data_IF_702891669575
#
_entry.id   IF_702891669575
#
_cell.length_a   1.000
_cell.length_b   1.000
_cell.length_c   1.000
_cell.angle_alpha   90.00
_cell.angle_beta   90.00
_cell.angle_gamma   90.00
#
_symmetry.space_group_name_H-M   'P 1'
#
loop_
_entity.id
_entity.type
_entity.pdbx_description
1 polymer ?
#
# COMPACT_ATOMS: atom_id res chain seq x y z
N UNK A 1 -8.52 -12.56 -17.48
CA UNK A 1 -7.25 -11.56 -16.28
C UNK A 1 -6.42 -12.59 -15.62
N UNK A 2 -5.24 -12.07 -15.66
CA UNK A 2 -4.21 -12.98 -14.82
C UNK A 2 -4.24 -12.39 -13.22
N UNK A 3 -4.00 -13.29 -12.51
CA UNK A 3 -3.71 -13.68 -11.22
C UNK A 3 -2.47 -13.85 -10.62
N UNK A 4 -1.79 -13.36 -9.42
CA UNK A 4 -0.80 -14.19 -9.02
C UNK A 4 -1.33 -14.41 -7.41
N UNK A 5 -0.60 -15.63 -7.00
CA UNK A 5 -0.54 -16.27 -5.29
C UNK A 5 -0.11 -14.94 -5.07
N UNK A 6 -1.14 -14.80 -3.71
CA UNK A 6 0.04 -14.31 -1.98
C UNK A 6 -0.99 -15.14 -1.40
N UNK A 7 -0.24 -14.77 0.14
CA UNK A 7 -0.89 -15.53 1.12
C UNK A 7 -0.46 -14.47 2.59
N UNK A 8 -1.12 -15.05 3.70
CA UNK A 8 -1.15 -14.47 4.48
C UNK A 8 -1.17 -16.01 5.89
N UNK A 9 -1.43 -15.22 7.04
CA UNK A 9 -1.59 -16.17 8.02
C UNK A 9 -3.09 -16.85 7.88
N UNK A 10 -3.74 -16.43 7.15
CA UNK A 10 -5.17 -17.05 6.73
C UNK A 10 -5.17 -17.85 5.50
N UNK A 11 -4.35 -17.86 5.04
CA UNK A 11 -4.12 -18.87 3.50
C UNK A 11 -3.61 -17.95 2.14
N UNK A 12 -3.69 -19.14 1.18
CA UNK A 12 -3.92 -18.14 0.31
C UNK A 12 -4.90 -16.98 -0.80
N UNK A 13 -4.69 -15.97 -1.63
CA UNK A 13 -5.32 -15.33 -2.25
C UNK A 13 -5.36 -14.69 -3.32
N UNK A 14 -5.87 -14.98 -4.13
CA UNK A 14 -5.92 -14.64 -5.22
C UNK A 14 -5.58 -12.88 -5.52
N UNK A 15 -4.54 -12.39 -6.12
CA UNK A 15 -4.68 -11.08 -6.40
C UNK A 15 -4.08 -10.39 -7.83
N UNK A 16 -5.24 -9.81 -8.59
CA UNK A 16 -4.55 -9.12 -9.91
C UNK A 16 -2.69 -8.82 -9.74
N UNK A 17 -2.69 -9.38 -11.29
CA UNK A 17 -1.57 -9.61 -11.86
C UNK A 17 -0.22 -8.59 -11.60
N UNK A 18 -1.63 -7.66 -12.36
CA UNK A 18 -1.24 -5.81 -12.42
C UNK A 18 -1.14 -5.09 -11.49
N UNK A 19 -1.73 -5.54 -10.01
CA UNK A 19 -1.83 -4.70 -9.34
C UNK A 19 -0.73 -5.02 -8.06
N UNK A 20 -0.41 -4.01 -7.45
CA UNK A 20 0.83 -4.22 -6.26
C UNK A 20 0.48 -4.66 -5.04
N UNK A 21 -0.95 -4.16 -4.62
CA UNK A 21 -1.46 -4.84 -3.83
C UNK A 21 -0.85 -6.00 -3.16
N UNK A 22 -0.96 -6.71 -1.95
CA UNK A 22 -0.70 -7.95 -1.47
C UNK A 22 -2.10 -8.71 -0.68
N UNK A 23 -2.17 -9.77 0.05
CA UNK A 23 -2.71 -10.70 0.75
C UNK A 23 -3.95 -9.66 1.33
N UNK A 24 -3.51 -8.84 2.44
CA UNK A 24 -4.21 -8.24 3.35
C UNK A 24 -5.39 -7.41 2.64
N UNK A 25 -4.69 -6.55 1.79
CA UNK A 25 -5.28 -5.63 1.51
C UNK A 25 -6.68 -6.43 0.14
N UNK A 26 -6.20 -7.21 -0.63
CA UNK A 26 -6.97 -8.07 -1.03
C UNK A 26 -8.34 -8.62 -0.53
N UNK A 27 -7.66 -9.08 0.79
CA UNK A 27 -9.08 -9.94 1.77
C UNK A 27 -9.87 -8.70 1.98
N UNK A 28 -9.19 -7.15 2.12
CA UNK A 28 -10.69 -6.07 2.62
C UNK A 28 -10.91 -5.72 1.34
N UNK A 29 -10.24 -5.44 -0.13
CA UNK A 29 -11.27 -5.28 -0.64
C UNK A 29 -12.08 -6.15 -1.22
N UNK A 30 -11.96 -8.05 -0.99
CA UNK A 30 -13.44 -8.52 -1.15
C UNK A 30 -14.59 -8.56 -0.21
N UNK A 31 -13.75 -8.40 1.09
CA UNK A 31 -15.16 -8.04 2.00
C UNK A 31 -15.62 -6.90 2.12
N UNK A 32 -15.51 -5.65 1.84
CA UNK A 32 -16.25 -4.20 1.80
C UNK A 32 -16.41 -3.95 0.63
N UNK A 33 -16.97 -4.42 -0.12
CA UNK A 33 -17.60 -4.13 -1.61
C UNK A 33 -18.71 -2.86 -1.59
N UNK A 34 -17.89 -1.98 -1.06
CA UNK A 34 -19.28 -0.98 -0.74
C UNK A 34 -18.66 0.55 -1.15
N UNK A 35 -19.57 0.70 -2.29
CA UNK A 35 -19.14 1.86 -2.75
C UNK A 35 -17.62 1.91 -3.44
N UNK A 36 -17.33 0.75 -4.09
CA UNK A 36 -16.02 0.78 -5.06
C UNK A 36 -16.10 1.57 -5.76
N UNK A 37 -15.10 2.46 -5.95
CA UNK A 37 -14.39 3.37 -7.16
C UNK A 37 -14.71 4.91 -6.41
N UNK A 38 -15.98 4.78 -6.09
CA UNK A 38 -16.48 6.00 -5.36
C UNK A 38 -16.66 6.59 -3.60
N UNK A 39 -16.17 5.54 -3.25
CA UNK A 39 -16.03 6.01 -1.50
C UNK A 39 -14.75 5.31 -1.11
N UNK A 40 -13.01 5.36 -2.16
CA UNK A 40 -12.27 5.14 -1.89
C UNK A 40 -11.46 6.05 -0.83
N UNK A 41 -10.41 5.78 -0.30
CA UNK A 41 -9.28 6.38 0.42
C UNK A 41 -9.44 7.96 -0.48
N UNK A 42 -9.06 9.44 0.08
CA UNK A 42 -9.19 10.53 -0.32
C UNK A 42 -7.44 10.86 -1.04
N UNK A 43 -7.12 11.04 -2.42
CA UNK A 43 -5.44 11.08 -2.71
C UNK A 43 -4.98 11.67 -1.92
N UNK A 44 -5.45 12.57 -1.31
CA UNK A 44 -4.37 13.32 -0.27
C UNK A 44 -3.76 12.39 0.93
N UNK A 45 -4.80 11.62 1.30
CA UNK A 45 -4.23 10.60 2.48
C UNK A 45 -3.17 9.74 1.57
N UNK A 46 -3.54 8.90 0.31
CA UNK A 46 -3.08 8.29 -0.43
C UNK A 46 -1.37 9.06 -0.76
N UNK A 47 -1.59 10.44 -0.94
CA UNK A 47 0.01 10.85 -0.77
C UNK A 47 0.45 11.39 0.25
N UNK A 48 0.26 11.60 1.58
CA UNK A 48 0.66 11.74 2.57
C UNK A 48 1.35 10.69 3.61
N UNK A 49 0.99 9.23 3.13
CA UNK A 49 1.63 8.30 3.02
C UNK A 49 2.89 8.07 2.23
N UNK A 50 2.60 8.38 0.94
CA UNK A 50 3.76 8.45 0.78
C UNK A 50 4.84 9.28 1.22
N UNK A 51 4.47 10.71 1.53
CA UNK A 51 5.41 11.41 2.62
C UNK A 51 6.17 10.97 3.53
N UNK A 52 5.04 10.39 4.19
CA UNK A 52 5.34 9.62 5.79
C UNK A 52 6.44 8.40 5.26
N UNK A 53 6.23 7.44 4.63
CA UNK A 53 7.11 6.58 4.21
C UNK A 53 8.19 6.76 3.56
N UNK A 54 8.41 7.63 2.99
CA UNK A 54 9.43 7.93 2.46
C UNK A 54 10.67 8.68 3.84
N UNK A 55 10.02 9.38 4.07
CA UNK A 55 10.54 10.19 5.34
C UNK A 55 11.12 9.74 6.76
N UNK A 56 10.34 8.39 6.79
CA UNK A 56 10.82 6.97 7.88
C UNK A 56 11.65 6.35 7.11
N UNK A 57 11.82 5.67 5.92
CA UNK A 57 12.91 5.26 5.34
C UNK A 57 14.37 5.79 5.16
N UNK A 58 14.36 7.27 5.12
CA UNK A 58 15.17 8.15 5.12
C UNK A 58 15.74 8.54 6.37
N UNK A 59 15.10 8.33 7.10
CA UNK A 59 15.41 8.75 8.72
C UNK A 59 16.01 6.83 9.44
N UNK A 60 15.25 6.01 8.98
CA UNK A 60 15.97 4.39 9.52
C UNK A 60 17.03 4.27 8.57
N UNK A 61 17.51 4.81 7.80
CA UNK A 61 18.69 4.76 7.04
C UNK A 61 19.85 5.30 7.31
N UNK A 62 19.61 6.30 8.22
CA UNK A 62 20.28 6.87 8.98
C UNK A 62 20.46 6.38 10.81
N UNK A 63 19.66 5.71 11.15
CA UNK A 63 19.83 5.43 12.32
C UNK A 63 20.10 3.55 12.65
N UNK A 64 19.63 3.36 11.92
CA UNK A 64 20.03 1.64 11.15
C UNK A 64 20.92 1.34 9.96
N UNK A 65 21.13 1.65 9.13
CA UNK A 65 22.06 1.47 8.02
C UNK A 65 22.38 0.17 7.42
N UNK A 66 21.85 -0.62 8.74
CA UNK A 66 22.11 -2.55 8.20
C UNK A 66 21.06 -3.30 8.35
N UNK A 67 19.95 -2.24 8.76
CA UNK A 67 18.45 -3.24 8.17
C UNK A 67 18.09 -2.30 7.18
N UNK A 68 17.96 -0.66 6.36
CA UNK A 68 17.28 -0.08 6.01
C UNK A 68 19.01 0.33 5.04
N UNK A 69 19.36 -0.90 4.14
CA UNK A 69 20.33 -0.42 3.11
C UNK A 69 20.19 0.38 2.15
N UNK A 70 21.50 1.19 1.77
CA UNK A 70 20.62 2.15 0.47
C UNK A 70 19.99 1.12 -0.43
N UNK A 71 20.39 -0.17 -0.95
CA UNK A 71 19.33 -0.14 -2.01
C UNK A 71 18.30 -0.42 -1.49
N UNK A 72 17.63 -0.57 -0.02
CA UNK A 72 16.27 -0.78 -0.20
C UNK A 72 15.52 0.48 -0.03
N UNK A 73 16.32 1.77 0.54
CA UNK A 73 15.95 2.94 0.81
C UNK A 73 15.99 3.58 -0.76
N UNK A 74 16.43 2.73 -1.72
CA UNK A 74 16.60 3.69 -3.32
C UNK A 74 15.52 2.96 -3.59
N UNK A 75 14.67 2.17 -3.33
CA UNK A 75 13.35 0.99 -4.08
C UNK A 75 12.03 1.92 -3.11
N UNK A 76 12.51 2.16 -1.50
CA UNK A 76 11.13 2.64 -1.54
C UNK A 76 11.23 4.36 -2.13
N UNK A 77 12.55 5.02 -1.98
CA UNK A 77 12.31 6.15 -2.67
C UNK A 77 11.05 6.78 -4.22
N UNK A 78 11.50 5.33 -4.74
CA UNK A 78 11.07 5.07 -6.21
C UNK A 78 9.35 4.90 -5.72
N UNK A 79 9.17 3.95 -4.80
CA UNK A 79 8.23 3.77 -4.83
C UNK A 79 6.90 4.85 -4.58
N UNK A 80 7.67 5.30 -3.35
CA UNK A 80 6.87 6.38 -2.78
C UNK A 80 6.67 8.47 -3.27
N UNK A 81 7.66 8.10 -4.44
CA UNK A 81 7.55 9.05 -4.98
C UNK A 81 6.28 9.19 -6.46
N UNK A 82 6.34 7.82 -6.61
CA UNK A 82 5.02 7.56 -7.72
C UNK A 82 3.88 7.29 -6.91
N UNK A 83 4.09 7.39 -5.58
CA UNK A 83 2.48 7.30 -4.97
C UNK A 83 2.19 8.65 -4.53
N UNK A 84 3.55 9.66 -4.54
CA UNK A 84 3.49 11.08 -4.28
C UNK A 84 3.04 11.90 -5.54
N UNK A 85 3.32 11.12 -7.13
CA UNK A 85 3.09 12.01 -8.20
C UNK A 85 1.53 11.84 -8.68
N UNK A 86 1.35 10.26 -7.94
CA UNK A 86 -0.33 10.12 -8.54
C UNK A 86 -0.33 8.72 -9.31
N UNK A 87 0.61 8.10 -9.64
CA UNK A 87 0.58 7.35 -10.39
C UNK A 87 0.38 6.13 -10.48
N UNK A 88 -0.33 5.73 -8.87
CA UNK A 88 -1.00 4.41 -8.80
C UNK A 88 -2.06 4.81 -7.33
N UNK A 89 -2.77 5.66 -8.09
CA UNK A 89 -3.93 5.50 -6.94
C UNK A 89 -4.93 4.69 -7.41
N UNK A 90 -4.88 3.95 -8.64
CA UNK A 90 -5.69 2.54 -8.91
C UNK A 90 -4.98 1.48 -7.93
N UNK A 91 -3.90 1.22 -7.42
CA UNK A 91 -3.57 0.41 -6.45
C UNK A 91 -3.74 0.65 -5.53
N UNK A 92 -4.59 1.49 -5.04
CA UNK A 92 -5.31 2.06 -3.29
C UNK A 92 -6.92 1.59 -3.25
N UNK A 93 -7.31 0.58 -3.63
CA UNK A 93 -8.85 0.15 -3.98
C UNK A 93 -9.82 0.29 -2.36
N UNK A 94 -9.17 0.19 -1.54
CA UNK A 94 -9.87 -0.01 -0.48
C UNK A 94 -11.01 1.62 -0.11
N UNK A 95 -12.14 1.01 0.74
CA UNK A 95 -13.02 2.04 0.85
C UNK A 95 -12.81 2.96 2.14
N UNK A 96 -13.26 3.83 2.06
CA UNK A 96 -13.01 4.49 3.43
C UNK A 96 -13.96 3.94 5.04
N UNK A 97 -14.72 2.81 4.57
CA UNK A 97 -15.27 1.89 5.49
C UNK A 97 -14.68 1.25 6.04
N UNK A 98 -13.72 1.45 7.33
CA UNK A 98 -12.62 0.78 7.71
C UNK A 98 -12.95 0.78 9.07
N UNK A 99 -12.29 -0.12 10.14
CA UNK A 99 -12.04 0.18 11.41
C UNK A 99 -11.54 1.35 11.96
N UNK A 100 -11.56 2.17 13.27
CA UNK A 100 -11.53 3.75 13.28
C UNK A 100 -9.88 3.49 13.96
N UNK A 101 -9.32 1.97 14.09
CA UNK A 101 -7.79 2.24 14.46
C UNK A 101 -6.82 3.08 13.73
N UNK A 102 -7.37 2.61 12.26
CA UNK A 102 -6.45 3.11 10.65
C UNK A 102 -5.50 2.03 10.36
N UNK A 103 -5.31 0.59 11.12
CA UNK A 103 -4.52 -0.26 10.48
C UNK A 103 -4.59 -0.70 9.65
N UNK A 104 -6.37 -0.82 8.58
CA UNK A 104 -5.92 -1.39 7.59
C UNK A 104 -5.49 -0.37 6.56
N UNK A 105 -5.43 1.03 6.62
CA UNK A 105 -4.37 2.29 6.01
C UNK A 105 -2.98 1.90 5.71
N UNK A 106 -2.54 1.29 6.61
CA UNK A 106 -1.34 0.69 6.91
C UNK A 106 -0.68 -0.24 6.01
#
# INVERSE_FOLDING_TARGET
>A
MEYRMEHDSMGEVRVPADKYWGAQTERSHENFPIGVGLETMPREITRAFGVLKLAAARANHVLKPEKMTKEKLTEIEKAATEVMEGKLFDHFPLVVWQTGSGTQSN
#
